data_IF_262791165481
#
_entry.id   IF_262791165481
#
_cell.length_a   1.000
_cell.length_b   1.000
_cell.length_c   1.000
_cell.angle_alpha   90.00
_cell.angle_beta   90.00
_cell.angle_gamma   90.00
#
_symmetry.space_group_name_H-M   'P 1'
#
loop_
_entity.id
_entity.type
_entity.pdbx_description
1 polymer ?
#
# COMPACT_ATOMS: atom_id res chain seq x y z
N UNK A 1 17.79 -10.02 18.06
CA UNK A 1 19.01 -10.51 17.45
C UNK A 1 18.90 -10.09 15.98
N UNK A 2 19.85 -9.26 15.51
CA UNK A 2 20.36 -8.99 14.12
C UNK A 2 19.82 -9.91 13.09
N UNK A 3 19.16 -10.22 12.37
CA UNK A 3 19.45 -11.81 10.93
C UNK A 3 20.61 -10.99 9.92
N UNK A 4 21.29 -11.42 9.88
CA UNK A 4 22.30 -11.21 9.30
C UNK A 4 21.49 -10.78 7.91
N UNK A 5 21.45 -9.14 7.61
CA UNK A 5 21.30 -8.33 5.83
C UNK A 5 22.54 -8.91 5.36
N UNK A 6 22.26 -9.68 3.64
CA UNK A 6 23.12 -9.67 3.28
C UNK A 6 23.75 -8.39 2.29
N UNK A 7 24.34 -8.39 1.36
CA UNK A 7 24.26 -7.27 0.62
C UNK A 7 23.08 -6.09 -0.02
N UNK A 8 23.44 -5.32 -0.53
CA UNK A 8 22.04 -3.86 -0.66
C UNK A 8 21.60 -4.24 -1.80
N UNK A 9 20.79 -4.52 -2.71
CA UNK A 9 20.70 -4.94 -4.24
C UNK A 9 19.46 -4.15 -4.63
N UNK A 10 19.20 -2.56 -3.70
CA UNK A 10 18.24 -1.66 -4.38
C UNK A 10 18.12 -0.83 -3.39
N UNK A 11 17.70 0.46 -3.53
CA UNK A 11 17.52 1.60 -2.89
C UNK A 11 16.44 2.25 -3.71
N UNK A 12 15.76 2.49 -2.68
CA UNK A 12 14.69 3.51 -3.21
C UNK A 12 14.06 4.85 -2.29
N UNK A 13 13.19 5.63 -2.71
CA UNK A 13 12.54 6.61 -1.88
C UNK A 13 12.07 6.45 -0.33
N UNK A 14 11.66 5.43 0.14
CA UNK A 14 11.39 4.70 1.19
C UNK A 14 11.40 3.73 1.90
N UNK A 15 12.89 2.98 0.79
CA UNK A 15 13.07 1.68 1.45
C UNK A 15 14.60 1.44 1.08
N UNK A 16 15.81 0.87 2.03
CA UNK A 16 16.86 0.12 1.46
C UNK A 16 16.28 -1.10 1.07
N UNK A 17 16.95 -2.51 -0.03
CA UNK A 17 16.64 -3.63 -0.06
C UNK A 17 17.98 -4.40 0.07
N UNK A 18 17.81 -5.20 0.63
CA UNK A 18 18.86 -6.33 0.80
C UNK A 18 18.51 -7.76 0.40
N UNK A 19 19.59 -8.40 0.69
CA UNK A 19 19.46 -9.82 0.33
C UNK A 19 18.80 -10.28 1.61
N UNK A 20 18.01 -11.51 1.83
CA UNK A 20 17.92 -12.06 3.35
C UNK A 20 17.78 -13.57 2.88
N UNK A 21 17.97 -14.38 3.46
CA UNK A 21 17.82 -16.10 3.74
C UNK A 21 16.54 -16.47 2.86
N UNK A 22 16.92 -17.33 2.12
CA UNK A 22 15.52 -18.28 1.20
C UNK A 22 14.93 -17.73 0.23
N UNK A 23 15.49 -16.99 -0.65
CA UNK A 23 15.29 -16.30 -1.83
C UNK A 23 14.39 -15.47 -1.76
N UNK A 24 14.37 -14.51 -0.33
CA UNK A 24 13.61 -13.37 0.16
C UNK A 24 14.39 -12.26 -0.13
N UNK A 25 14.04 -10.68 -0.21
CA UNK A 25 14.88 -9.35 0.19
C UNK A 25 14.01 -9.14 1.96
N UNK A 26 14.94 -8.20 2.40
CA UNK A 26 14.26 -8.01 3.59
C UNK A 26 14.82 -5.92 2.82
N UNK A 27 13.41 -5.21 3.19
CA UNK A 27 13.30 -3.78 3.03
C UNK A 27 13.31 -2.97 4.22
N UNK A 28 14.32 -2.39 4.46
CA UNK A 28 14.58 -1.90 5.47
C UNK A 28 14.45 -0.13 5.14
N UNK A 29 13.58 0.49 6.58
CA UNK A 29 13.15 1.93 5.78
C UNK A 29 14.00 2.79 6.04
N UNK A 30 13.92 3.23 5.35
CA UNK A 30 14.97 5.13 4.89
C UNK A 30 14.46 5.77 6.48
N UNK A 31 15.23 6.59 6.97
CA UNK A 31 15.32 7.76 7.82
C UNK A 31 14.89 8.87 6.64
N UNK A 32 14.10 10.07 7.02
CA UNK A 32 14.13 11.76 6.40
C UNK A 32 15.55 11.77 5.65
N UNK A 33 16.97 11.77 6.43
CA UNK A 33 17.84 12.12 5.22
C UNK A 33 18.00 11.42 4.96
N UNK A 34 18.08 10.05 4.46
CA UNK A 34 18.65 9.15 3.62
C UNK A 34 17.53 9.06 2.53
N UNK A 35 16.08 9.34 2.60
CA UNK A 35 15.07 9.60 1.30
C UNK A 35 15.19 11.10 0.35
N UNK A 36 15.65 11.81 1.64
CA UNK A 36 15.78 12.86 0.49
C UNK A 36 17.50 13.09 0.00
N UNK A 37 18.64 12.06 0.17
CA UNK A 37 19.58 11.66 -0.79
C UNK A 37 19.15 11.30 -1.80
N UNK A 38 18.41 10.11 -1.50
CA UNK A 38 18.09 9.34 -2.94
C UNK A 38 16.72 10.42 -3.97
N UNK A 39 16.13 11.24 -3.64
CA UNK A 39 15.35 12.09 -3.98
C UNK A 39 16.23 13.48 -4.67
N UNK A 40 17.02 13.72 -3.99
CA UNK A 40 18.61 14.90 -4.63
C UNK A 40 18.95 13.94 -5.71
N UNK A 41 19.08 12.98 -5.94
CA UNK A 41 19.76 12.15 -6.64
C UNK A 41 18.99 11.95 -8.00
N UNK A 42 17.47 11.54 -7.89
CA UNK A 42 16.57 11.71 -8.95
C UNK A 42 15.99 13.02 -9.43
N UNK A 43 15.54 14.19 -8.57
CA UNK A 43 15.43 15.33 -8.84
C UNK A 43 16.25 16.44 -9.25
N UNK A 44 17.70 16.42 -8.57
CA UNK A 44 18.67 17.40 -9.36
C UNK A 44 18.24 18.77 -8.00
N UNK A 45 17.79 18.68 -7.45
CA UNK A 45 16.87 19.97 -6.21
C UNK A 45 16.85 19.25 -5.10
N UNK A 46 17.34 19.70 -4.20
CA UNK A 46 17.20 19.72 -2.46
C UNK A 46 16.03 19.95 -1.82
N UNK A 47 15.51 21.03 -2.23
CA UNK A 47 13.64 21.72 -1.46
C UNK A 47 12.83 20.88 -2.41
N UNK A 48 12.82 20.40 -3.44
CA UNK A 48 12.02 19.59 -4.00
C UNK A 48 11.93 18.11 -3.27
N UNK A 49 13.29 17.40 -2.98
CA UNK A 49 13.29 16.44 -2.81
C UNK A 49 13.06 16.04 -1.24
N UNK A 50 13.43 17.23 -0.40
CA UNK A 50 13.08 17.47 0.52
C UNK A 50 11.08 17.09 0.99
N UNK A 51 10.21 17.62 0.16
CA UNK A 51 8.63 17.87 0.26
C UNK A 51 8.68 16.52 -0.48
N UNK A 52 9.21 15.97 -1.43
CA UNK A 52 8.75 14.48 -1.70
C UNK A 52 9.14 13.36 -1.07
N UNK A 53 10.31 13.47 -0.33
CA UNK A 53 10.98 12.75 0.91
C UNK A 53 10.14 12.50 2.05
N UNK A 54 9.12 13.49 2.85
CA UNK A 54 8.27 13.32 3.58
C UNK A 54 6.97 13.40 2.95
N UNK A 55 6.76 13.40 2.16
CA UNK A 55 4.98 12.71 1.39
C UNK A 55 5.38 11.17 1.35
N UNK A 56 6.50 10.60 0.49
CA UNK A 56 6.54 9.51 0.39
C UNK A 56 7.24 8.59 1.90
N UNK A 57 7.57 9.09 2.56
CA UNK A 57 7.83 8.48 3.91
C UNK A 57 6.04 8.60 5.13
N UNK A 58 5.19 10.05 4.68
CA UNK A 58 3.96 9.80 5.14
C UNK A 58 3.03 8.64 4.66
N UNK A 59 3.60 8.00 3.31
CA UNK A 59 2.67 7.35 2.80
C UNK A 59 2.83 5.77 3.28
N UNK A 60 4.20 5.82 3.45
CA UNK A 60 4.82 4.29 3.59
C UNK A 60 4.40 3.64 5.52
N UNK A 61 4.43 5.32 6.38
CA UNK A 61 3.87 5.10 7.13
C UNK A 61 2.80 4.78 7.68
N UNK A 62 1.54 5.17 6.99
CA UNK A 62 0.44 4.89 6.80
C UNK A 62 0.03 3.17 6.19
N UNK A 63 0.46 3.34 4.91
CA UNK A 63 0.18 2.34 4.41
C UNK A 63 0.76 1.12 4.41
N UNK A 64 2.52 0.75 5.08
CA UNK A 64 2.87 -0.86 5.02
C UNK A 64 2.14 -1.21 6.46
N UNK A 65 2.13 -0.67 7.27
CA UNK A 65 1.95 -1.29 8.66
C UNK A 65 0.31 -2.16 8.66
N UNK A 66 -0.80 -1.05 7.65
CA UNK A 66 -1.70 -1.58 7.58
C UNK A 66 -1.86 -2.92 6.62
N UNK A 67 -1.76 -2.43 5.57
CA UNK A 67 -1.20 -3.76 4.23
C UNK A 67 -0.47 -4.64 5.18
N UNK A 68 0.40 -4.95 5.84
CA UNK A 68 1.00 -6.16 6.43
C UNK A 68 -0.14 -6.80 7.33
N UNK A 69 -0.46 -5.71 8.04
CA UNK A 69 -1.68 -6.48 8.88
C UNK A 69 -3.30 -7.43 8.09
N UNK A 70 -3.15 -6.44 6.78
CA UNK A 70 -4.29 -7.30 6.11
C UNK A 70 -3.72 -8.16 5.41
N UNK A 71 -2.52 -8.14 4.91
CA UNK A 71 -2.24 -9.50 4.94
C UNK A 71 -1.67 -10.98 4.87
N UNK A 72 -1.64 -10.42 6.43
CA UNK A 72 -2.02 -11.61 7.59
C UNK A 72 -3.38 -11.71 7.65
N UNK A 73 -3.75 -11.48 7.73
CA UNK A 73 -5.75 -11.70 7.79
C UNK A 73 -6.11 -12.12 6.09
N UNK A 74 -5.59 -11.80 5.28
CA UNK A 74 -6.54 -12.50 3.48
C UNK A 74 -4.88 -13.13 2.98
N UNK A 75 -5.06 -14.92 3.18
CA UNK A 75 -3.81 -15.20 2.53
C UNK A 75 -3.93 -14.85 0.74
N UNK A 76 -4.85 -15.01 0.34
CA UNK A 76 -4.48 -14.37 -1.41
C UNK A 76 -3.90 -13.06 -1.42
N UNK A 77 -4.27 -12.06 -0.34
CA UNK A 77 -3.47 -10.71 -0.10
C UNK A 77 -2.23 -10.79 0.13
N UNK A 78 -1.84 -11.75 0.81
CA UNK A 78 -0.69 -12.28 0.61
C UNK A 78 0.59 -12.57 -0.77
N UNK A 79 0.01 -13.29 -0.91
CA UNK A 79 0.49 -14.00 -2.28
C UNK A 79 0.27 -12.73 -3.40
N UNK A 80 -0.30 -12.02 -3.53
CA UNK A 80 -0.50 -10.98 -4.28
C UNK A 80 0.75 -9.79 -4.08
N UNK A 81 0.83 -10.09 -2.81
CA UNK A 81 2.29 -8.86 -2.39
C UNK A 81 3.57 -9.67 -2.49
N UNK A 82 3.97 -10.80 -3.04
CA UNK A 82 4.74 -11.32 -2.88
C UNK A 82 5.17 -11.97 -1.39
N UNK A 83 4.09 -12.45 -0.88
CA UNK A 83 4.42 -12.59 0.68
C UNK A 83 5.03 -12.01 1.80
N UNK A 84 4.70 -10.79 1.79
CA UNK A 84 5.43 -9.74 2.65
C UNK A 84 5.28 -10.38 4.62
N UNK A 85 6.22 -10.25 5.26
CA UNK A 85 6.02 -10.43 6.46
C UNK A 85 6.65 -9.06 7.78
N UNK A 86 5.83 -8.82 8.72
CA UNK A 86 6.45 -7.30 9.21
C UNK A 86 7.74 -8.54 9.83
N UNK A 87 8.66 -7.45 10.24
CA UNK A 87 10.00 -7.83 11.07
C UNK A 87 10.26 -6.17 12.09
N UNK A 88 11.17 -6.38 12.27
CA UNK A 88 11.30 -5.43 13.64
C UNK A 88 11.67 -4.42 12.92
N UNK A 89 11.16 -2.98 13.52
CA UNK A 89 11.55 -1.49 13.61
C UNK A 89 11.56 -0.90 12.20
N UNK A 90 9.82 -1.60 11.71
CA UNK A 90 9.08 -1.18 10.62
C UNK A 90 9.73 -1.99 9.08
N UNK A 91 10.56 -2.65 9.44
CA UNK A 91 11.50 -3.17 8.88
C UNK A 91 10.34 -4.68 8.02
N UNK A 92 10.45 -5.06 6.57
CA UNK A 92 9.63 -6.31 6.43
C UNK A 92 9.99 -7.36 5.70
N UNK A 93 9.76 -8.19 5.20
CA UNK A 93 10.59 -9.32 4.07
C UNK A 93 9.62 -9.87 3.39
N UNK A 94 10.22 -10.05 2.59
CA UNK A 94 9.19 -10.35 0.58
C UNK A 94 9.79 -11.59 0.15
N UNK A 95 9.31 -12.09 -0.78
CA UNK A 95 9.59 -12.88 -1.79
C UNK A 95 10.34 -12.43 -2.85
N UNK A 96 11.27 -12.87 -2.85
CA UNK A 96 12.40 -11.62 -4.42
C UNK A 96 11.99 -12.02 -5.69
N UNK A 97 11.52 -11.17 -6.50
CA UNK A 97 11.12 -11.12 -7.72
C UNK A 97 11.82 -10.31 -8.91
N UNK A 98 11.56 -10.95 -9.83
CA UNK A 98 12.15 -9.92 -11.04
C UNK A 98 11.32 -8.48 -11.33
N UNK A 99 11.67 -7.19 -11.37
CA UNK A 99 10.66 -6.39 -11.97
C UNK A 99 10.24 -6.45 -12.87
N UNK A 100 8.77 -6.32 -13.59
CA UNK A 100 8.11 -6.69 -14.72
C UNK A 100 8.78 -6.41 -16.13
N UNK A 101 9.13 -4.85 -15.64
CA UNK A 101 10.00 -4.40 -16.53
C UNK A 101 11.03 -5.10 -16.98
N UNK A 102 12.31 -5.32 -16.53
CA UNK A 102 12.83 -6.22 -16.53
C UNK A 102 12.75 -7.38 -17.30
N UNK A 103 11.71 -8.06 -16.47
CA UNK A 103 10.89 -9.68 -17.68
C UNK A 103 10.48 -8.98 -18.89
N UNK A 104 9.95 -7.63 -19.22
CA UNK A 104 9.04 -7.61 -20.21
C UNK A 104 10.23 -7.51 -21.83
N UNK A 105 11.43 -6.59 -20.46
CA UNK A 105 12.65 -5.89 -21.43
C UNK A 105 13.22 -7.37 -22.62
N UNK A 106 13.69 -8.34 -21.47
CA UNK A 106 14.30 -9.50 -22.04
C UNK A 106 13.00 -10.59 -22.74
N UNK A 107 11.76 -10.09 -22.77
CA UNK A 107 11.00 -11.06 -23.48
C UNK A 107 9.49 -10.51 -24.69
N UNK A 108 10.42 -9.39 -24.76
CA UNK A 108 9.65 -8.02 -26.09
C UNK A 108 8.55 -8.69 -26.77
N UNK A 109 8.30 -9.75 -27.17
CA UNK A 109 7.42 -10.57 -28.29
C UNK A 109 6.32 -10.90 -27.09
N UNK A 110 6.05 -11.42 -25.69
CA UNK A 110 4.86 -11.79 -25.17
C UNK A 110 4.52 -10.00 -24.16
N UNK A 111 5.23 -9.11 -24.41
CA UNK A 111 4.98 -7.76 -24.18
C UNK A 111 3.10 -7.87 -23.53
N UNK A 112 2.96 -7.71 -24.49
CA UNK A 112 0.63 -7.87 -24.37
C UNK A 112 0.24 -8.94 -23.59
N UNK A 113 1.10 -10.10 -23.21
CA UNK A 113 1.15 -11.18 -22.73
C UNK A 113 1.02 -10.51 -20.93
N UNK A 114 2.25 -9.90 -20.63
CA UNK A 114 2.52 -9.10 -19.48
C UNK A 114 1.93 -8.01 -19.24
N UNK A 115 1.32 -7.34 -20.14
CA UNK A 115 0.61 -6.26 -19.99
C UNK A 115 -1.06 -6.60 -19.12
N UNK A 116 -1.38 -7.78 -20.26
CA UNK A 116 -2.68 -8.60 -19.30
C UNK A 116 -2.70 -9.17 -17.76
N UNK A 117 -1.25 -9.72 -17.65
CA UNK A 117 -1.32 -10.60 -16.17
C UNK A 117 -1.01 -9.29 -15.46
N UNK A 118 -0.52 -8.17 -15.80
CA UNK A 118 -0.56 -6.79 -14.88
C UNK A 118 -1.69 -6.52 -14.43
N UNK A 119 -2.87 -6.26 -15.94
CA UNK A 119 -3.72 -5.80 -15.28
C UNK A 119 -5.07 -6.60 -14.83
N UNK A 120 -4.91 -8.02 -14.46
CA UNK A 120 -5.27 -9.09 -13.60
C UNK A 120 -4.39 -8.78 -12.47
N UNK A 121 -3.14 -8.53 -12.03
CA UNK A 121 -3.07 -7.93 -11.01
C UNK A 121 -3.31 -6.56 -10.18
N UNK A 122 -3.53 -6.04 -10.85
CA UNK A 122 -4.32 -4.80 -10.57
C UNK A 122 -6.04 -4.77 -10.35
N UNK A 123 -6.71 -6.21 -11.16
CA UNK A 123 -8.12 -6.10 -10.66
C UNK A 123 -7.94 -6.61 -8.94
N UNK A 124 -7.12 -7.85 -9.15
CA UNK A 124 -6.83 -8.68 -8.06
C UNK A 124 -6.61 -7.36 -6.58
N UNK A 125 -5.96 -6.86 -7.13
CA UNK A 125 -5.61 -5.59 -5.84
C UNK A 125 -6.97 -4.55 -5.67
N UNK A 126 -7.25 -4.63 -6.26
CA UNK A 126 -8.83 -4.37 -6.03
C UNK A 126 -9.58 -4.73 -5.47
N UNK A 127 -9.78 -5.98 -5.26
CA UNK A 127 -10.72 -7.06 -4.48
C UNK A 127 -10.54 -6.91 -2.98
N UNK A 128 -8.79 -6.22 -2.75
CA UNK A 128 -8.44 -6.10 -1.60
C UNK A 128 -8.36 -4.47 -1.30
N UNK A 129 -9.49 -3.63 -1.87
CA UNK A 129 -9.60 -2.33 -1.50
C UNK A 129 -8.14 -1.37 -1.77
N UNK A 130 -6.59 -2.02 -3.13
CA UNK A 130 -5.60 -1.12 -3.38
C UNK A 130 -6.12 -0.76 -4.01
N UNK A 131 -5.59 0.19 -4.67
CA UNK A 131 -5.26 1.14 -5.75
C UNK A 131 -3.45 1.83 -5.66
N UNK A 132 -2.96 0.96 -6.71
CA UNK A 132 -1.71 1.62 -6.92
C UNK A 132 -1.65 3.10 -7.20
N UNK A 133 -1.31 4.30 -6.76
CA UNK A 133 -1.62 5.78 -7.02
C UNK A 133 -0.41 5.84 -7.71
N UNK A 134 0.86 5.45 -8.03
CA UNK A 134 1.76 5.38 -8.96
C UNK A 134 1.77 4.97 -10.38
N UNK A 135 0.88 3.72 -10.52
CA UNK A 135 0.86 2.91 -11.46
C UNK A 135 2.41 2.87 -12.37
N UNK A 136 3.30 2.37 -11.57
CA UNK A 136 4.61 2.11 -12.33
C UNK A 136 4.40 0.55 -12.17
N UNK A 137 4.07 0.36 -13.22
CA UNK A 137 4.20 -1.25 -13.93
C UNK A 137 5.71 -1.72 -13.82
N UNK A 138 6.60 -0.98 -14.14
CA UNK A 138 8.03 -1.97 -14.65
C UNK A 138 8.86 -1.58 -13.12
N UNK A 139 8.39 -1.24 -11.91
CA UNK A 139 9.21 -1.52 -10.41
C UNK A 139 8.42 -1.39 -9.76
N UNK A 140 7.02 -1.22 -9.75
CA UNK A 140 5.85 -1.39 -8.18
C UNK A 140 5.67 -2.50 -8.54
N UNK A 141 5.13 -3.51 -9.68
CA UNK A 141 5.16 -5.14 -9.86
C UNK A 141 6.07 -6.15 -10.52
N UNK A 142 6.24 -7.33 -10.16
CA UNK A 142 7.19 -8.29 -10.47
C UNK A 142 6.84 -9.60 -10.77
N UNK A 143 7.66 -10.53 -11.07
CA UNK A 143 7.25 -11.68 -11.66
C UNK A 143 8.18 -12.41 -10.92
N UNK A 144 7.33 -13.32 -10.04
CA UNK A 144 7.54 -14.74 -9.54
C UNK A 144 8.55 -15.76 -10.21
N UNK A 145 9.36 -16.47 -9.21
CA UNK A 145 9.54 -17.75 -9.98
C UNK A 145 8.56 -18.42 -11.05
N UNK A 146 7.56 -18.99 -10.85
CA UNK A 146 6.37 -19.16 -11.50
C UNK A 146 5.33 -18.19 -12.59
N UNK A 147 6.01 -17.28 -12.82
CA UNK A 147 5.89 -16.08 -13.77
C UNK A 147 4.65 -15.47 -13.76
N UNK A 148 3.71 -15.76 -12.43
CA UNK A 148 3.04 -14.41 -11.57
C UNK A 148 3.38 -13.07 -11.39
N UNK A 149 2.30 -12.49 -11.82
CA UNK A 149 2.28 -10.91 -11.42
C UNK A 149 2.42 -10.59 -9.80
N UNK A 150 2.76 -9.76 -9.29
CA UNK A 150 2.78 -9.74 -7.96
C UNK A 150 3.10 -8.15 -7.63
N UNK A 151 2.16 -7.64 -7.01
CA UNK A 151 2.60 -6.00 -6.58
C UNK A 151 2.95 -6.03 -5.53
N UNK A 152 4.69 -5.64 -5.47
CA UNK A 152 5.37 -5.80 -4.60
C UNK A 152 6.13 -4.37 -3.99
N UNK A 153 5.64 -3.77 -4.50
CA UNK A 153 5.83 -2.17 -3.51
C UNK A 153 4.40 -0.97 -3.56
N UNK A 154 4.05 -1.90 -2.17
CA UNK A 154 2.62 -1.09 -2.17
C UNK A 154 2.82 0.19 -0.79
N UNK A 155 4.20 0.69 -0.59
CA UNK A 155 3.76 1.91 0.07
C UNK A 155 2.79 3.04 -0.19
N UNK A 156 3.01 3.21 -1.67
CA UNK A 156 2.27 4.44 -2.19
C UNK A 156 0.72 3.78 -2.46
N UNK A 157 -0.34 3.51 -2.15
CA UNK A 157 -1.82 2.96 -2.95
C UNK A 157 -2.24 4.16 -1.82
N UNK A 158 -3.99 3.97 -2.29
CA UNK A 158 -4.58 4.68 -2.58
C UNK A 158 -5.76 3.72 -2.01
N UNK A 159 -6.37 4.15 -1.10
CA UNK A 159 -7.80 3.17 -0.58
C UNK A 159 -9.42 4.15 -0.90
N UNK A 160 -8.83 5.25 -0.54
CA UNK A 160 -10.60 6.40 -1.09
C UNK A 160 -10.99 6.08 -1.87
N UNK A 161 -12.22 5.58 -2.07
CA UNK A 161 -13.23 5.21 -2.97
C UNK A 161 -12.94 6.43 -4.05
N UNK A 162 -14.17 7.47 -3.93
CA UNK A 162 -13.97 8.56 -4.41
C UNK A 162 -12.92 8.89 -5.25
N UNK A 163 -11.43 8.70 -4.53
CA UNK A 163 -10.31 9.59 -5.78
C UNK A 163 -9.56 8.35 -6.42
N UNK A 164 -9.99 7.16 -6.26
CA UNK A 164 -10.32 5.81 -7.04
C UNK A 164 -10.87 5.97 -8.32
N UNK A 165 -12.16 6.04 -8.29
CA UNK A 165 -13.13 5.97 -9.25
C UNK A 165 -13.10 7.48 -10.05
N UNK A 166 -12.46 8.52 -9.62
CA UNK A 166 -11.70 9.62 -10.72
C UNK A 166 -11.03 9.36 -11.44
N UNK A 167 -9.80 8.78 -10.63
CA UNK A 167 -8.50 8.09 -11.21
C UNK A 167 -8.51 7.32 -12.58
N UNK A 168 -9.93 6.01 -12.19
CA UNK A 168 -10.61 4.80 -13.23
C UNK A 168 -10.34 5.88 -14.49
N UNK A 169 -11.97 6.74 -14.40
CA UNK A 169 -12.57 7.43 -15.19
C UNK A 169 -12.25 8.44 -16.18
N UNK A 170 -11.07 8.88 -15.26
CA UNK A 170 -10.03 9.91 -15.80
C UNK A 170 -8.95 9.26 -16.93
N UNK A 171 -8.51 8.16 -16.73
CA UNK A 171 -7.88 7.31 -17.54
C UNK A 171 -6.44 7.37 -16.32
N UNK A 172 -6.18 7.67 -15.71
CA UNK A 172 -4.81 8.48 -14.93
C UNK A 172 -3.28 7.57 -15.54
N UNK A 173 -4.12 6.32 -15.62
CA UNK A 173 -2.55 5.37 -16.10
C UNK A 173 -2.17 5.85 -17.55
N UNK A 174 -2.99 6.35 -18.44
CA UNK A 174 -2.18 6.64 -19.64
C UNK A 174 -1.49 8.37 -19.33
N UNK A 175 -1.98 9.31 -18.22
CA UNK A 175 -0.63 10.38 -18.08
C UNK A 175 0.96 9.96 -16.93
N UNK A 176 0.86 8.62 -17.15
CA UNK A 176 2.34 8.09 -15.90
C UNK A 176 3.37 7.91 -17.31
N UNK A 177 3.82 9.52 -17.66
CA UNK A 177 5.39 9.42 -18.33
C UNK A 177 5.88 8.35 -18.17
N UNK A 178 6.60 7.96 -17.33
CA UNK A 178 7.89 6.95 -17.13
C UNK A 178 6.95 5.41 -17.55
N UNK A 179 5.89 5.01 -17.23
CA UNK A 179 5.24 3.80 -17.52
C UNK A 179 5.01 3.81 -19.20
N UNK A 180 4.45 4.99 -19.83
CA UNK A 180 4.28 5.11 -20.99
C UNK A 180 5.28 5.08 -21.83
N UNK A 181 6.50 5.68 -21.74
CA UNK A 181 7.65 5.76 -22.71
C UNK A 181 8.15 4.72 -22.35
N UNK A 182 8.30 4.00 -21.59
CA UNK A 182 8.92 2.47 -21.17
C UNK A 182 7.56 1.38 -22.46
N UNK A 183 6.87 1.38 -21.93
CA UNK A 183 5.81 0.72 -22.76
C UNK A 183 5.85 0.86 -24.60
N UNK A 184 5.77 2.32 -24.92
CA UNK A 184 6.06 2.93 -26.14
C UNK A 184 7.24 1.95 -26.81
N UNK A 185 7.94 2.10 -26.28
CA UNK A 185 9.19 1.40 -26.58
C UNK A 185 9.43 0.21 -26.85
N UNK A 186 8.26 -0.71 -26.08
CA UNK A 186 8.38 -1.94 -25.88
C UNK A 186 7.64 -2.46 -26.88
N UNK A 187 6.39 -1.69 -26.98
CA UNK A 187 5.00 -2.40 -27.67
C UNK A 187 4.86 -0.88 -29.01
N UNK A 188 5.51 -0.98 -29.63
CA UNK A 188 5.40 0.45 -30.69
C UNK A 188 3.50 0.38 -31.41
N UNK A 189 3.08 -0.39 -31.67
CA UNK A 189 2.05 -0.15 -31.82
C UNK A 189 0.56 0.21 -30.71
N UNK A 190 1.14 0.26 -29.64
CA UNK A 190 0.37 0.57 -28.45
C UNK A 190 -0.69 -0.13 -27.99
N UNK A 191 -0.42 -1.18 -28.15
CA UNK A 191 -1.38 -2.54 -28.38
C UNK A 191 -2.16 -2.14 -26.16
N UNK A 192 -1.20 -2.37 -25.53
CA UNK A 192 -1.41 -1.58 -24.03
C UNK A 192 -2.75 -0.52 -23.61
N UNK A 193 -2.81 0.66 -24.74
CA UNK A 193 -3.80 1.20 -24.61
C UNK A 193 -5.20 0.37 -24.59
N UNK A 194 -5.30 -0.09 -25.48
CA UNK A 194 -6.04 -1.07 -25.84
C UNK A 194 -6.78 -2.12 -24.81
N UNK A 195 -5.51 -2.61 -24.43
CA UNK A 195 -5.81 -4.32 -23.46
C UNK A 195 -6.11 -3.26 -21.59
N UNK A 196 -5.83 -2.37 -21.50
CA UNK A 196 -5.61 -1.85 -20.46
C UNK A 196 -6.91 -1.04 -20.74
N UNK A 197 -7.18 -0.27 -21.51
CA UNK A 197 -8.75 0.61 -21.92
C UNK A 197 -9.65 -0.41 -21.92
N UNK A 198 -9.90 -1.78 -22.17
CA UNK A 198 -10.60 -2.61 -21.96
C UNK A 198 -10.72 -3.43 -20.14
N UNK A 199 -9.85 -3.31 -19.70
CA UNK A 199 -9.44 -4.05 -18.66
C UNK A 199 -10.10 -2.67 -17.30
N UNK A 200 -9.21 -1.70 -17.38
CA UNK A 200 -8.92 -0.42 -16.32
C UNK A 200 -10.57 0.02 -16.47
N UNK A 201 -11.53 -0.27 -15.76
CA UNK A 201 -13.25 0.41 -16.50
C UNK A 201 -13.78 0.84 -15.20
N UNK A 202 -14.21 1.58 -15.28
CA UNK A 202 -15.14 1.86 -13.96
C UNK A 202 -16.26 0.81 -13.18
N UNK A 203 -16.75 0.13 -14.56
CA UNK A 203 -17.55 -1.00 -13.89
C UNK A 203 -16.31 -2.11 -12.93
N UNK A 204 -15.32 -2.81 -14.11
CA UNK A 204 -14.87 -3.52 -13.36
C UNK A 204 -14.65 -3.19 -11.55
N UNK A 205 -13.73 -1.74 -11.77
CA UNK A 205 -13.73 -1.36 -10.50
C UNK A 205 -14.68 -1.15 -9.34
N UNK A 206 -16.05 -1.17 -9.83
CA UNK A 206 -17.85 -1.07 -8.91
C UNK A 206 -18.11 -2.97 -8.70
N UNK A 207 -17.57 -3.61 -9.52
CA UNK A 207 -17.51 -5.04 -9.14
C UNK A 207 -16.67 -5.94 -8.58
N UNK A 208 -15.42 -5.29 -8.42
CA UNK A 208 -14.01 -5.76 -7.73
C UNK A 208 -13.63 -5.26 -6.30
N UNK A 209 -14.22 -4.04 -6.35
CA UNK A 209 -13.64 -2.70 -4.80
C UNK A 209 -14.02 -3.42 -3.69
N UNK A 210 -13.11 -4.19 -3.19
CA UNK A 210 -13.45 -4.76 -1.68
C UNK A 210 -14.01 -5.80 -1.84
N UNK A 211 -14.15 -6.56 -2.88
CA UNK A 211 -14.95 -8.22 -2.74
C UNK A 211 -14.59 -9.28 -1.72
N UNK A 212 -13.39 -9.01 -1.54
CA UNK A 212 -13.07 -10.16 -0.94
C UNK A 212 -12.39 -9.85 0.84
N UNK A 213 -12.84 -8.31 1.12
CA UNK A 213 -12.71 -8.23 2.39
C UNK A 213 -14.06 -8.68 3.37
N UNK A 214 -13.76 -8.69 4.43
CA UNK A 214 -14.54 -8.87 6.06
C UNK A 214 -15.15 -7.15 6.36
N UNK A 215 -16.66 -7.36 6.84
CA UNK A 215 -17.51 -6.58 6.99
C UNK A 215 -16.87 -4.93 7.25
N UNK A 216 -15.89 -5.18 8.52
CA UNK A 216 -15.20 -4.10 8.94
C UNK A 216 -13.95 -3.55 7.87
N UNK A 217 -12.99 -4.60 6.88
CA UNK A 217 -12.51 -3.72 6.58
C UNK A 217 -12.98 -3.12 5.38
N UNK A 218 -14.38 -3.71 4.77
CA UNK A 218 -15.18 -3.10 3.55
C UNK A 218 -15.42 -1.40 4.08
N UNK A 219 -16.01 -1.48 5.37
CA UNK A 219 -16.10 -0.45 5.82
C UNK A 219 -15.57 0.74 5.39
N UNK A 220 -14.25 0.23 6.23
CA UNK A 220 -12.91 1.30 6.09
C UNK A 220 -12.72 1.71 4.81
N UNK A 221 -12.98 1.08 4.13
CA UNK A 221 -13.16 1.53 2.07
C UNK A 221 -14.04 2.79 1.94
N UNK A 222 -15.01 2.89 2.82
CA UNK A 222 -16.25 4.13 2.46
C UNK A 222 -15.89 5.00 1.79
N UNK A 223 -17.18 5.30 0.82
CA UNK A 223 -16.44 6.23 0.11
C UNK A 223 -16.93 8.01 0.70
N UNK A 224 -16.99 7.87 1.94
CA UNK A 224 -17.69 9.32 2.79
C UNK A 224 -16.40 9.61 3.47
N UNK A 225 -15.99 10.86 3.83
CA UNK A 225 -14.91 11.12 4.62
C UNK A 225 -15.97 11.13 5.83
N UNK A 226 -14.91 10.75 7.17
CA UNK A 226 -15.13 10.63 8.33
C UNK A 226 -15.56 12.14 8.91
N UNK A 227 -14.93 13.21 8.98
CA UNK A 227 -15.53 14.21 8.98
C UNK A 227 -16.65 14.83 8.54
N UNK A 228 -17.16 14.29 7.88
CA UNK A 228 -18.76 14.42 7.46
C UNK A 228 -19.88 13.39 7.97
N UNK A 229 -19.24 12.64 9.01
CA UNK A 229 -19.99 11.91 9.81
C UNK A 229 -19.11 11.42 11.05
N UNK A 230 -19.07 12.23 11.86
CA UNK A 230 -18.20 12.09 12.98
C UNK A 230 -18.61 11.38 13.85
N UNK A 231 -20.26 11.12 13.75
CA UNK A 231 -21.25 10.13 14.53
C UNK A 231 -20.33 8.26 14.69
N UNK A 232 -19.44 8.00 13.23
CA UNK A 232 -19.34 6.89 12.70
C UNK A 232 -17.93 7.02 13.49
N UNK A 233 -17.19 7.37 13.78
CA UNK A 233 -15.86 7.69 14.53
C UNK A 233 -15.66 6.53 16.05
N UNK A 234 -16.80 6.81 16.63
CA UNK A 234 -16.48 6.16 18.08
C UNK A 234 -16.90 4.78 17.87
N UNK A 235 -18.18 4.04 16.88
CA UNK A 235 -18.26 2.38 16.72
C UNK A 235 -17.08 1.92 16.00
N UNK A 236 -16.33 2.64 15.14
CA UNK A 236 -15.60 2.17 13.94
C UNK A 236 -14.06 2.40 15.20
N UNK A 237 -14.00 3.28 15.80
CA UNK A 237 -12.71 3.15 16.73
C UNK A 237 -12.86 1.96 17.61
N UNK A 238 -13.82 1.80 18.23
CA UNK A 238 -14.17 0.92 18.87
C UNK A 238 -13.86 -1.19 18.17
N UNK A 239 -14.49 -1.24 16.99
CA UNK A 239 -14.31 -1.97 16.23
C UNK A 239 -13.39 -2.69 16.14
N UNK A 240 -12.00 -1.44 15.74
CA UNK A 240 -10.83 -1.81 15.42
C UNK A 240 -9.78 -1.96 16.36
N UNK A 241 -10.00 -1.26 17.70
CA UNK A 241 -9.53 -1.87 18.32
C UNK A 241 -9.88 -3.00 19.41
N UNK A 242 -11.27 -3.42 19.40
CA UNK A 242 -11.40 -5.13 19.13
C UNK A 242 -10.98 -5.77 18.64
N UNK A 243 -10.78 -5.79 17.16
CA UNK A 243 -10.05 -6.31 16.66
C UNK A 243 -8.84 -6.95 16.59
N UNK A 244 -7.89 -5.68 16.62
CA UNK A 244 -6.30 -5.68 17.34
C UNK A 244 -6.12 -6.35 18.46
N UNK A 245 -7.04 -6.39 19.39
CA UNK A 245 -6.88 -7.00 20.89
C UNK A 245 -7.10 -8.50 20.46
N UNK A 246 -8.35 -8.99 20.18
CA UNK A 246 -8.57 -10.32 19.56
C UNK A 246 -7.26 -10.69 18.59
N UNK A 247 -6.76 -10.02 17.34
CA UNK A 247 -5.32 -10.76 16.98
C UNK A 247 -4.49 -11.13 17.87
N UNK A 248 -4.24 -10.22 18.56
CA UNK A 248 -2.84 -9.88 19.34
C UNK A 248 -3.05 -11.04 20.64
N UNK A 249 -4.02 -11.60 20.43
CA UNK A 249 -4.50 -12.26 21.77
C UNK A 249 -4.46 -11.42 23.07
N UNK A 250 -5.16 -10.32 23.05
CA UNK A 250 -4.96 -9.38 23.82
C UNK A 250 -6.02 -9.35 25.17
N UNK A 251 -6.19 -9.11 26.04
CA UNK A 251 -7.20 -8.63 26.68
C UNK A 251 -8.21 -7.62 26.09
N UNK A 252 -9.80 -7.67 26.47
CA UNK A 252 -10.48 -6.68 25.68
C UNK A 252 -9.90 -4.88 26.27
N UNK A 253 -9.80 -4.33 25.14
CA UNK A 253 -9.63 -2.90 25.83
C UNK A 253 -10.56 -1.86 25.02
N UNK A 254 -11.06 -1.10 26.07
CA UNK A 254 -12.19 0.12 25.35
C UNK A 254 -11.83 1.22 24.51
N UNK A 255 -11.71 1.84 23.92
CA UNK A 255 -11.96 3.65 23.31
C UNK A 255 -12.89 4.42 24.88
N UNK A 256 -12.36 4.82 25.49
CA UNK A 256 -13.00 6.28 26.13
C UNK A 256 -13.81 6.91 25.79
N UNK A 257 -15.19 7.74 26.11
CA UNK A 257 -15.84 8.04 25.76
C UNK A 257 -14.68 10.06 25.42
N UNK A 258 -14.06 9.89 25.99
CA UNK A 258 -13.27 11.47 26.08
C UNK A 258 -11.99 11.06 24.54
N UNK A 259 -11.83 10.44 24.83
CA UNK A 259 -11.05 9.76 23.54
C UNK A 259 -11.52 9.66 22.23
N UNK A 260 -12.75 9.18 22.52
CA UNK A 260 -13.70 9.34 21.01
C UNK A 260 -14.47 10.43 20.73
N UNK A 261 -14.77 11.18 21.72
CA UNK A 261 -14.83 13.25 21.21
C UNK A 261 -13.67 13.45 20.98
N UNK A 262 -12.63 13.28 20.91
CA UNK A 262 -11.15 14.11 20.98
C UNK A 262 -10.92 13.54 19.12
N UNK A 263 -10.93 12.20 18.60
CA UNK A 263 -11.42 11.78 17.48
C UNK A 263 -12.23 12.09 16.56
N UNK A 264 -13.75 12.03 17.39
CA UNK A 264 -14.32 12.83 16.37
C UNK A 264 -14.26 14.36 16.21
N UNK A 265 -13.44 15.40 16.52
CA UNK A 265 -13.18 16.67 16.39
C UNK A 265 -11.86 16.80 15.63
N UNK A 266 -11.10 15.57 14.90
CA UNK A 266 -10.32 15.66 13.88
C UNK A 266 -11.10 15.69 12.74
N UNK A 267 -10.47 16.57 11.61
CA UNK A 267 -10.73 16.39 10.32
C UNK A 267 -10.15 15.64 9.38
N UNK A 268 -11.27 14.33 9.64
CA UNK A 268 -10.44 12.73 8.91
C UNK A 268 -10.84 13.10 7.70
N UNK A 269 -10.22 12.25 6.90
CA UNK A 269 -10.32 11.92 5.16
C UNK A 269 -10.78 10.73 5.34
N UNK A 270 -10.33 9.24 4.43
CA UNK A 270 -11.18 8.39 4.28
C UNK A 270 -10.99 7.93 6.01
N UNK A 271 -12.59 6.53 6.08
CA UNK A 271 -12.43 6.23 7.06
C UNK A 271 -10.98 5.16 7.78
N UNK A 272 -10.87 4.47 6.77
CA UNK A 272 -9.04 3.56 6.91
C UNK A 272 -8.10 4.76 7.57
N UNK A 273 -8.20 5.91 7.69
CA UNK A 273 -7.44 6.89 8.42
C UNK A 273 -7.26 6.78 10.08
N UNK A 274 -8.41 6.55 10.20
CA UNK A 274 -8.57 6.32 11.61
C UNK A 274 -7.94 4.76 12.25
N UNK A 275 -7.97 3.94 11.45
CA UNK A 275 -6.98 2.58 11.56
C UNK A 275 -5.38 2.69 12.54
N UNK A 276 -4.53 3.31 11.71
CA UNK A 276 -3.00 3.65 12.22
C UNK A 276 -3.01 4.27 13.47
N UNK A 277 -4.26 5.59 13.24
CA UNK A 277 -4.31 6.00 15.26
C UNK A 277 -4.62 5.00 16.03
N UNK A 278 -5.98 4.29 15.69
CA UNK A 278 -6.48 3.47 17.17
C UNK A 278 -5.43 2.50 17.36
N UNK A 279 -5.12 2.03 16.60
CA UNK A 279 -3.92 0.88 16.97
C UNK A 279 -2.70 1.48 17.64
N UNK A 280 -2.04 2.71 17.41
CA UNK A 280 -0.49 3.41 17.83
C UNK A 280 -1.39 3.45 19.35
N UNK A 281 -2.70 4.06 19.51
CA UNK A 281 -3.13 4.15 20.98
C UNK A 281 -3.36 2.76 21.76
N UNK A 282 -3.62 1.98 21.28
CA UNK A 282 -3.74 0.94 22.03
C UNK A 282 -2.02 0.10 22.38
N UNK A 283 -1.52 0.23 20.98
CA UNK A 283 0.12 -0.14 21.82
C UNK A 283 0.51 0.39 22.80
N UNK A 284 0.53 1.84 22.75
CA UNK A 284 0.91 2.71 24.20
C UNK A 284 -0.42 2.72 25.53
N UNK A 285 -1.69 2.24 25.41
CA UNK A 285 -2.23 1.90 26.46
C UNK A 285 -1.94 0.91 27.13
N UNK A 286 -1.47 1.70 28.38
CA UNK A 286 -1.21 0.33 29.31
C UNK A 286 -2.35 -0.33 30.34
N UNK A 287 -3.67 -0.10 30.04
CA UNK A 287 -4.64 -0.51 30.76
C UNK A 287 -5.67 -1.24 29.81
N UNK A 288 -6.67 -1.60 30.03
CA UNK A 288 -7.78 -1.90 29.62
C UNK A 288 -8.76 -0.65 28.83
N UNK A 289 -8.33 0.60 28.93
CA UNK A 289 -8.55 1.51 28.70
C UNK A 289 -7.92 2.56 27.30
N UNK A 290 -7.91 2.71 26.23
CA UNK A 290 -7.69 4.01 25.77
C UNK A 290 -7.72 5.41 25.86
N UNK A 291 -7.36 6.17 26.65
CA UNK A 291 -7.70 7.56 26.83
C UNK A 291 -7.38 8.39 26.22
N UNK A 292 -7.76 9.79 26.07
CA UNK A 292 -7.09 11.19 25.28
C UNK A 292 -5.40 11.01 25.34
N UNK A 293 -4.69 11.11 26.47
CA UNK A 293 -3.61 10.84 26.55
C UNK A 293 -2.61 10.00 25.65
N UNK A 294 -3.23 8.55 25.15
CA UNK A 294 -3.11 7.53 24.15
C UNK A 294 -3.08 8.03 22.89
N UNK A 295 -3.83 9.11 23.06
CA UNK A 295 -4.02 9.45 21.09
C UNK A 295 -2.92 10.28 20.45
N UNK A 296 -2.09 9.46 19.84
CA UNK A 296 -0.73 10.55 19.45
C UNK A 296 -1.20 11.67 18.46
N UNK A 297 -0.92 12.66 18.64
CA UNK A 297 -0.83 13.75 17.56
C UNK A 297 -0.98 13.24 16.19
#
# INVERSE_FOLDING_TARGET
MSKPIGDEIGRGGQFKVYESPGDRVMKVPNSLAESVVVHTEWAGDEGQATASAKQGLGFRDANVPRILRMSARYPALSVLLGRPRAEVDGCFSQDRVSTLGEVMQRNKDQAAEWIEKFAECMHDCWRFGLYDYLLLFNCNYGVTGDGDVVFFDFGEVSDFTPFVADAIRNRQWEARFESYEFLSKLVPDKEYRRILGSRVTPVRFNELWGSELDDLDSELLGPRALRDHPEDVGGLSQRIVARACSEAGRGRVVVSDEAIAELSNRPWGPPSALEPVAIAALEISDGAMIRVEDLVS
#
